data_IF_375245742203
#
_entry.id   IF_375245742203
#
_cell.length_a   1.000
_cell.length_b   1.000
_cell.length_c   1.000
_cell.angle_alpha   90.00
_cell.angle_beta   90.00
_cell.angle_gamma   90.00
#
_symmetry.space_group_name_H-M   'P 1'
#
loop_
_entity.id
_entity.type
_entity.pdbx_description
1 polymer ?
#
# COMPACT_ATOMS: atom_id res chain seq x y z
N UNK A 1 -30.07 60.10 5.98
CA UNK A 1 -30.98 59.40 6.98
C UNK A 1 -30.17 57.56 7.53
N UNK A 2 -29.63 57.95 8.60
CA UNK A 2 -29.29 56.39 9.25
C UNK A 2 -30.68 55.55 9.84
N UNK A 3 -30.58 54.82 9.12
CA UNK A 3 -31.81 54.13 9.36
C UNK A 3 -30.94 52.88 10.55
N UNK A 4 -30.85 53.64 11.73
CA UNK A 4 -30.26 52.76 13.12
C UNK A 4 -31.77 52.45 13.32
N UNK A 5 -31.90 50.74 13.48
CA UNK A 5 -33.08 50.52 14.35
C UNK A 5 -33.07 50.81 16.08
N UNK A 6 -33.89 51.24 16.18
CA UNK A 6 -34.25 51.30 17.75
C UNK A 6 -34.10 50.02 18.63
N UNK A 7 -33.74 50.07 19.96
CA UNK A 7 -34.10 48.71 20.53
C UNK A 7 -35.64 49.12 20.89
N UNK A 8 -35.60 47.69 21.15
CA UNK A 8 -37.49 47.78 21.53
C UNK A 8 -37.87 47.54 22.92
N UNK A 9 -36.58 47.72 23.61
CA UNK A 9 -36.21 47.61 25.34
C UNK A 9 -36.78 49.34 25.63
N UNK A 10 -35.67 49.68 25.13
CA UNK A 10 -35.04 51.31 25.70
C UNK A 10 -35.85 52.46 24.83
N UNK A 11 -36.51 52.01 23.45
CA UNK A 11 -37.04 52.95 22.72
C UNK A 11 -36.01 53.86 21.83
N UNK A 12 -34.71 53.79 22.35
CA UNK A 12 -33.82 54.32 21.82
C UNK A 12 -32.57 54.15 20.68
N UNK A 13 -32.10 54.52 20.22
CA UNK A 13 -30.93 53.96 19.21
C UNK A 13 -29.84 52.89 20.27
N UNK A 14 -29.34 51.86 19.18
CA UNK A 14 -28.90 50.83 20.10
C UNK A 14 -27.17 51.44 20.46
N UNK A 15 -27.00 51.65 21.92
CA UNK A 15 -26.05 51.34 22.59
C UNK A 15 -25.41 49.93 23.12
N UNK A 16 -24.30 49.88 22.32
CA UNK A 16 -23.95 48.93 22.66
C UNK A 16 -24.68 47.25 22.25
N UNK A 17 -24.72 47.11 20.78
CA UNK A 17 -25.71 45.85 20.37
C UNK A 17 -25.18 44.48 21.17
N UNK A 18 -26.13 43.85 21.48
CA UNK A 18 -26.20 42.52 21.73
C UNK A 18 -27.06 41.33 21.54
N UNK A 19 -26.82 40.62 20.43
CA UNK A 19 -27.31 39.32 20.10
C UNK A 19 -27.86 38.36 21.09
N UNK A 20 -28.70 38.00 21.14
CA UNK A 20 -29.18 36.57 21.42
C UNK A 20 -28.96 35.50 20.27
N UNK A 21 -29.05 34.04 21.14
CA UNK A 21 -28.90 33.22 19.90
C UNK A 21 -30.09 32.81 19.22
N UNK A 22 -31.06 33.43 19.16
CA UNK A 22 -32.37 33.86 18.21
C UNK A 22 -31.82 35.18 17.40
N UNK A 23 -31.11 35.70 17.11
CA UNK A 23 -30.70 36.81 16.34
C UNK A 23 -31.08 38.00 16.44
N UNK A 24 -32.17 38.29 17.67
CA UNK A 24 -32.60 39.95 17.96
C UNK A 24 -31.69 40.54 18.39
N UNK A 25 -31.51 41.75 18.19
CA UNK A 25 -30.80 42.45 18.81
C UNK A 25 -31.17 43.96 19.94
N UNK A 26 -30.58 43.46 21.03
CA UNK A 26 -30.64 44.39 22.53
C UNK A 26 -29.58 45.79 22.93
N UNK A 27 -29.79 46.44 23.27
CA UNK A 27 -28.56 47.08 24.03
C UNK A 27 -27.97 46.02 25.23
N UNK A 28 -26.24 46.34 25.73
CA UNK A 28 -25.94 45.16 26.46
C UNK A 28 -26.79 45.36 27.87
N UNK A 29 -26.80 46.67 28.23
CA UNK A 29 -27.46 46.91 29.71
C UNK A 29 -28.85 46.64 29.65
N UNK A 30 -29.47 46.56 28.74
CA UNK A 30 -31.22 46.22 28.84
C UNK A 30 -31.23 44.81 28.55
N UNK A 31 -30.42 43.89 27.93
CA UNK A 31 -30.39 42.47 28.28
C UNK A 31 -29.62 41.98 30.04
N UNK A 32 -28.91 42.64 30.87
CA UNK A 32 -28.52 42.61 31.91
C UNK A 32 -29.77 43.17 32.35
N UNK A 33 -30.38 44.22 32.61
CA UNK A 33 -31.53 44.22 33.72
C UNK A 33 -32.77 43.52 33.41
N UNK A 34 -33.28 43.06 32.30
CA UNK A 34 -34.55 41.83 31.85
C UNK A 34 -34.24 40.74 32.02
N UNK A 35 -33.06 40.25 32.27
CA UNK A 35 -32.66 39.01 32.96
C UNK A 35 -33.33 38.33 33.61
N UNK A 36 -33.95 39.29 34.59
CA UNK A 36 -34.28 38.93 36.10
C UNK A 36 -35.96 39.35 36.12
N UNK A 37 -36.41 39.95 34.78
CA UNK A 37 -37.97 39.78 35.04
C UNK A 37 -38.27 39.13 33.19
N UNK A 38 -38.39 38.19 32.90
CA UNK A 38 -39.33 37.43 32.26
C UNK A 38 -39.59 38.51 30.55
N UNK A 39 -38.68 38.25 30.22
CA UNK A 39 -39.19 38.94 28.81
C UNK A 39 -40.31 37.91 28.54
N UNK A 40 -41.47 38.85 28.08
CA UNK A 40 -42.32 38.25 27.41
C UNK A 40 -41.76 38.69 25.88
N UNK A 41 -41.14 37.57 25.80
CA UNK A 41 -40.53 36.98 24.06
C UNK A 41 -42.24 37.09 23.57
N UNK A 42 -42.40 37.76 22.72
CA UNK A 42 -43.36 37.57 21.75
C UNK A 42 -43.11 35.99 21.67
N UNK A 43 -44.45 35.44 21.45
CA UNK A 43 -44.46 33.81 20.76
C UNK A 43 -43.65 33.64 19.99
N UNK A 44 -42.71 34.03 19.20
CA UNK A 44 -42.28 33.79 18.09
C UNK A 44 -40.78 33.23 18.70
N UNK A 45 -40.55 33.39 20.11
CA UNK A 45 -39.17 32.72 20.38
C UNK A 45 -38.95 31.28 20.88
N UNK A 46 -39.97 30.97 21.84
CA UNK A 46 -39.87 30.17 22.28
C UNK A 46 -40.30 28.74 22.32
N UNK A 47 -40.22 28.17 20.52
CA UNK A 47 -40.56 26.82 20.42
C UNK A 47 -39.51 26.48 19.16
N UNK A 48 -38.34 27.04 18.82
CA UNK A 48 -37.55 26.67 17.93
C UNK A 48 -36.77 26.03 18.44
N UNK A 49 -36.39 24.48 17.63
CA UNK A 49 -35.07 23.35 17.68
C UNK A 49 -34.09 24.63 17.39
N UNK A 50 -32.75 24.32 17.89
CA UNK A 50 -32.12 25.67 16.71
C UNK A 50 -31.40 24.59 15.47
N UNK A 51 -32.69 24.46 14.65
CA UNK A 51 -32.03 23.43 13.14
C UNK A 51 -30.98 24.93 13.41
N UNK A 52 -29.44 24.79 12.58
CA UNK A 52 -28.75 25.05 12.95
C UNK A 52 -29.05 26.38 11.77
N UNK A 53 -29.56 27.79 11.67
CA UNK A 53 -29.65 28.26 11.05
C UNK A 53 -28.50 28.68 10.34
N UNK A 54 -27.82 28.27 9.27
CA UNK A 54 -26.98 29.03 8.01
C UNK A 54 -27.20 30.28 8.77
N UNK A 55 -25.79 30.98 9.38
CA UNK A 55 -26.36 32.23 9.31
C UNK A 55 -26.41 32.90 8.21
N UNK A 56 -27.35 33.65 7.85
CA UNK A 56 -27.80 34.32 6.24
C UNK A 56 -26.55 35.17 6.43
N UNK A 57 -25.74 35.34 5.25
CA UNK A 57 -24.76 36.00 5.34
C UNK A 57 -25.00 37.57 5.74
N UNK A 58 -25.40 38.27 6.40
CA UNK A 58 -25.46 39.75 6.27
C UNK A 58 -24.07 40.08 5.64
N UNK A 59 -24.63 40.66 4.53
CA UNK A 59 -23.45 41.52 3.51
C UNK A 59 -22.90 42.27 4.56
N UNK A 60 -21.89 42.62 5.21
CA UNK A 60 -21.08 43.15 6.31
C UNK A 60 -20.06 43.80 5.29
N UNK A 61 -20.48 44.93 4.69
CA UNK A 61 -19.64 46.24 3.60
C UNK A 61 -18.43 46.59 4.97
N UNK A 62 -17.29 45.88 4.98
CA UNK A 62 -16.26 46.40 5.41
C UNK A 62 -15.89 47.97 4.91
N UNK A 63 -15.71 49.01 5.22
CA UNK A 63 -15.41 50.40 4.72
C UNK A 63 -14.04 50.32 4.23
N UNK A 64 -13.61 49.68 3.60
CA UNK A 64 -12.37 49.46 3.18
C UNK A 64 -12.06 50.61 2.44
N UNK A 65 -10.63 51.04 2.34
CA UNK A 65 -10.12 51.89 1.20
C UNK A 65 -10.05 51.09 -0.20
N UNK A 66 -10.35 51.99 -1.26
CA UNK A 66 -10.11 51.40 -2.29
C UNK A 66 -8.80 50.29 -3.02
N UNK A 67 -7.66 51.21 -1.86
CA UNK A 67 -6.57 50.04 -2.20
C UNK A 67 -6.16 49.02 -1.62
N UNK A 68 -6.87 48.82 -0.67
CA UNK A 68 -7.06 47.51 0.37
C UNK A 68 -7.73 46.79 -0.40
N UNK A 69 -8.92 46.99 -0.68
CA UNK A 69 -9.64 46.10 -1.50
C UNK A 69 -9.16 45.69 -2.52
N UNK A 70 -8.35 45.83 -3.32
CA UNK A 70 -7.66 45.54 -4.40
C UNK A 70 -6.21 44.38 -3.87
N UNK A 71 -6.36 44.49 -3.07
CA UNK A 71 -4.98 43.28 -1.99
C UNK A 71 -5.63 41.97 -1.79
N UNK A 72 -6.80 42.38 -1.49
CA UNK A 72 -7.73 41.51 -0.71
C UNK A 72 -8.47 40.68 -1.75
N UNK A 73 -8.88 41.05 -2.82
CA UNK A 73 -8.83 40.36 -4.37
C UNK A 73 -7.80 39.22 -4.73
N UNK A 74 -7.00 40.13 -4.80
CA UNK A 74 -5.82 39.34 -5.32
C UNK A 74 -5.81 37.71 -4.74
N UNK A 75 -5.47 38.31 -3.81
CA UNK A 75 -5.14 37.05 -2.71
C UNK A 75 -6.00 36.05 -2.12
N UNK A 76 -7.52 36.51 -2.86
CA UNK A 76 -8.63 35.61 -2.98
C UNK A 76 -8.13 34.58 -4.17
N UNK A 77 -8.20 35.35 -5.39
CA UNK A 77 -7.74 34.77 -6.44
C UNK A 77 -6.80 33.87 -6.87
N UNK A 78 -5.58 34.39 -5.86
CA UNK A 78 -4.15 33.58 -5.87
C UNK A 78 -4.64 32.13 -4.88
N UNK A 79 -5.62 32.54 -3.96
CA UNK A 79 -5.89 31.63 -2.97
C UNK A 79 -7.17 30.43 -3.41
N UNK A 80 -8.10 30.81 -4.56
CA UNK A 80 -8.95 30.45 -5.24
C UNK A 80 -8.03 29.19 -6.07
N UNK A 81 -7.22 30.07 -7.25
CA UNK A 81 -6.18 29.11 -8.09
C UNK A 81 -5.46 27.70 -7.44
N UNK A 82 -4.87 28.36 -6.06
CA UNK A 82 -4.37 27.25 -5.27
C UNK A 82 -4.83 25.87 -4.71
N UNK A 83 -6.32 26.52 -4.50
CA UNK A 83 -7.06 25.29 -4.14
C UNK A 83 -7.56 24.59 -5.03
N UNK A 84 -7.67 25.02 -6.61
CA UNK A 84 -8.12 24.41 -7.85
C UNK A 84 -7.66 23.17 -7.91
N UNK A 85 -5.73 23.61 -8.25
CA UNK A 85 -4.60 23.08 -8.42
C UNK A 85 -4.28 22.16 -6.96
N UNK A 86 -4.44 22.25 -5.70
CA UNK A 86 -4.38 20.97 -4.71
C UNK A 86 -5.71 20.35 -5.44
N UNK A 87 -7.13 20.91 -5.47
CA UNK A 87 -7.98 19.40 -5.98
C UNK A 87 -7.21 18.48 -6.69
N UNK A 88 -6.57 19.13 -7.87
CA UNK A 88 -6.67 18.39 -8.86
C UNK A 88 -4.99 17.31 -8.50
N UNK A 89 -4.50 17.79 -7.84
CA UNK A 89 -3.32 16.66 -7.13
C UNK A 89 -3.61 15.79 -6.39
N UNK A 90 -4.70 16.15 -5.61
CA UNK A 90 -5.49 15.22 -4.58
C UNK A 90 -6.14 14.09 -5.37
N UNK A 91 -6.99 14.57 -6.21
CA UNK A 91 -7.54 13.64 -7.17
C UNK A 91 -6.74 12.53 -7.92
N UNK A 92 -5.30 12.89 -8.36
CA UNK A 92 -4.46 12.48 -8.76
C UNK A 92 -3.55 11.43 -7.70
N UNK A 93 -3.43 12.01 -6.84
CA UNK A 93 -2.94 10.99 -5.49
C UNK A 93 -3.74 9.87 -5.22
N UNK A 94 -5.20 9.95 -4.91
CA UNK A 94 -6.00 9.26 -4.81
C UNK A 94 -6.16 7.92 -6.01
N UNK A 95 -5.95 8.63 -7.23
CA UNK A 95 -6.31 7.32 -8.09
C UNK A 95 -4.91 6.64 -8.19
N UNK A 96 -3.44 7.08 -7.99
CA UNK A 96 -2.45 6.48 -8.15
C UNK A 96 -2.37 5.54 -6.48
N UNK A 97 -2.98 6.01 -5.47
CA UNK A 97 -3.04 4.85 -4.79
C UNK A 97 -3.83 3.93 -4.30
N UNK A 98 -4.91 3.63 -5.20
CA UNK A 98 -6.06 3.21 -5.52
C UNK A 98 -5.44 2.29 -6.31
N UNK A 99 -4.18 2.66 -7.62
CA UNK A 99 -3.81 1.96 -8.76
C UNK A 99 -3.24 0.33 -7.53
N UNK A 100 -2.46 1.30 -6.99
CA UNK A 100 -1.48 0.38 -6.32
C UNK A 100 -1.78 -0.26 -5.28
N UNK A 101 -2.82 0.27 -4.30
CA UNK A 101 -3.44 -1.00 -3.62
C UNK A 101 -4.32 -2.56 -4.15
N UNK A 102 -5.16 -1.85 -5.73
CA UNK A 102 -4.77 -3.03 -6.01
C UNK A 102 -3.89 -3.82 -6.75
N UNK A 103 -2.93 -3.40 -7.16
CA UNK A 103 -1.67 -4.39 -7.07
C UNK A 103 -1.09 -5.08 -6.53
N UNK A 104 -1.01 -4.57 -4.85
CA UNK A 104 -0.73 -5.25 -3.97
C UNK A 104 -1.79 -6.48 -3.72
N UNK A 105 -3.12 -5.83 -3.95
CA UNK A 105 -3.56 -6.96 -3.53
C UNK A 105 -3.64 -8.03 -4.58
N UNK A 106 -3.49 -8.00 -5.65
CA UNK A 106 -3.45 -9.17 -6.84
C UNK A 106 -1.61 -9.85 -6.53
N UNK A 107 -0.93 -9.32 -5.87
CA UNK A 107 0.24 -9.72 -5.61
C UNK A 107 0.05 -10.49 -4.26
N UNK A 108 -0.39 -10.39 -3.31
CA UNK A 108 -1.03 -11.21 -2.00
C UNK A 108 -1.70 -12.29 -2.71
N UNK A 109 -2.78 -12.29 -3.48
CA UNK A 109 -3.45 -13.32 -3.42
C UNK A 109 -2.57 -14.46 -4.44
N UNK A 110 -1.60 -13.56 -5.15
CA UNK A 110 -0.38 -14.62 -6.06
C UNK A 110 0.43 -15.74 -4.95
N UNK A 111 1.04 -14.84 -4.01
CA UNK A 111 1.81 -15.15 -2.94
C UNK A 111 1.02 -16.01 -1.97
N UNK A 112 -0.02 -16.09 -2.02
CA UNK A 112 -0.70 -17.28 -1.26
C UNK A 112 -1.40 -18.18 -1.90
N UNK A 113 -1.76 -18.02 -3.35
CA UNK A 113 -1.70 -19.15 -3.75
C UNK A 113 -0.56 -20.12 -4.33
N UNK A 114 0.66 -19.18 -4.17
CA UNK A 114 1.95 -19.97 -4.12
C UNK A 114 2.42 -20.80 -3.01
N UNK A 115 2.19 -20.54 -2.02
CA UNK A 115 2.55 -20.64 -0.61
C UNK A 115 1.35 -22.54 -0.44
N UNK A 116 -0.14 -22.05 -0.95
CA UNK A 116 -0.78 -23.35 -0.60
C UNK A 116 -0.07 -24.38 -1.58
N UNK A 117 0.08 -23.87 -3.35
CA UNK A 117 0.88 -25.11 -4.15
C UNK A 117 2.46 -26.00 -3.36
N UNK A 118 2.74 -24.97 -2.57
CA UNK A 118 4.09 -25.39 -1.97
C UNK A 118 3.78 -26.40 -0.69
N UNK A 119 3.08 -26.51 0.32
CA UNK A 119 1.93 -27.12 1.65
C UNK A 119 1.26 -28.33 0.91
N UNK A 120 1.22 -28.04 -0.33
CA UNK A 120 0.31 -29.31 -1.05
C UNK A 120 1.24 -30.23 -1.98
N UNK A 121 2.50 -29.66 -2.44
CA UNK A 121 3.38 -30.40 -2.67
C UNK A 121 3.86 -31.00 -1.70
N UNK A 122 5.30 -30.48 -0.86
CA UNK A 122 5.33 -30.98 0.72
C UNK A 122 4.55 -31.75 1.85
N UNK A 123 3.26 -32.14 1.11
CA UNK A 123 2.52 -32.65 1.80
C UNK A 123 2.63 -34.13 1.06
N UNK A 124 2.52 -34.02 -0.17
CA UNK A 124 2.86 -35.14 -1.32
C UNK A 124 4.18 -36.00 -1.28
N UNK A 125 5.40 -35.33 -0.92
CA UNK A 125 6.46 -35.62 -0.85
C UNK A 125 6.70 -35.73 0.25
N UNK A 126 6.07 -35.68 1.40
CA UNK A 126 6.11 -36.71 2.76
C UNK A 126 4.75 -38.06 2.71
N UNK A 127 4.35 -38.02 2.41
CA UNK A 127 3.92 -38.77 1.90
C UNK A 127 4.24 -39.82 1.27
N UNK A 128 4.82 -39.73 -0.02
CA UNK A 128 5.68 -40.59 -0.69
C UNK A 128 7.19 -41.17 -0.22
N UNK A 129 7.29 -40.59 0.25
CA UNK A 129 9.05 -40.83 1.85
C UNK A 129 8.24 -42.07 2.64
N UNK A 130 7.17 -41.43 3.23
CA UNK A 130 6.42 -42.60 4.36
C UNK A 130 6.39 -43.90 3.58
N UNK A 131 5.78 -43.77 2.15
CA UNK A 131 5.33 -44.66 1.50
C UNK A 131 6.87 -45.96 1.16
N UNK A 132 7.53 -44.82 0.46
CA UNK A 132 8.70 -45.64 0.07
C UNK A 132 9.30 -46.25 1.22
N UNK A 133 9.66 -45.63 2.53
CA UNK A 133 9.85 -46.05 3.81
C UNK A 133 9.51 -47.19 3.61
N UNK A 134 8.37 -47.92 3.88
CA UNK A 134 6.95 -48.86 4.32
C UNK A 134 7.70 -50.26 3.15
N UNK A 135 7.59 -49.75 1.84
CA UNK A 135 8.12 -50.61 1.04
C UNK A 135 9.63 -51.28 0.96
N UNK A 136 10.28 -50.50 1.87
CA UNK A 136 12.13 -50.49 1.77
C UNK A 136 12.25 -51.77 3.01
N UNK A 137 11.11 -51.58 3.71
CA UNK A 137 10.90 -52.50 5.06
C UNK A 137 10.06 -53.88 4.87
N UNK A 138 9.53 -53.88 4.29
CA UNK A 138 8.70 -54.93 3.41
C UNK A 138 10.22 -55.37 2.53
N UNK A 139 10.93 -54.97 1.49
CA UNK A 139 11.55 -55.77 0.20
C UNK A 139 12.56 -56.30 1.12
N UNK A 140 13.09 -56.00 2.84
CA UNK A 140 14.36 -55.99 3.26
C UNK A 140 13.89 -57.16 4.39
N UNK A 141 12.36 -57.58 4.54
CA UNK A 141 11.67 -58.91 5.23
C UNK A 141 11.85 -59.55 4.08
N UNK A 142 10.94 -59.88 2.81
CA UNK A 142 11.05 -60.00 1.71
C UNK A 142 12.02 -61.10 1.47
N UNK A 143 13.80 -60.21 1.55
CA UNK A 143 15.04 -60.71 0.86
C UNK A 143 15.14 -61.58 2.27
N UNK A 144 15.15 -61.76 3.61
CA UNK A 144 15.53 -62.49 4.64
C UNK A 144 14.78 -63.31 4.78
N UNK A 145 13.59 -63.48 4.18
CA UNK A 145 13.01 -64.95 4.17
C UNK A 145 13.58 -65.75 3.18
N UNK A 146 14.09 -65.22 2.26
CA UNK A 146 14.21 -66.33 0.50
C UNK A 146 15.12 -67.12 1.39
N UNK A 147 15.08 -68.50 1.08
CA UNK A 147 16.07 -69.68 1.72
C UNK A 147 17.09 -69.86 0.57
N UNK A 148 18.09 -69.78 1.57
CA UNK A 148 19.36 -70.08 0.87
C UNK A 148 19.42 -71.11 -0.25
N UNK A 149 19.44 -70.37 -1.43
CA UNK A 149 19.46 -71.38 -2.74
C UNK A 149 20.59 -72.46 -2.44
N UNK A 150 20.89 -73.72 -2.85
CA UNK A 150 22.02 -74.30 -2.32
C UNK A 150 22.59 -74.38 -3.77
N UNK A 151 23.82 -74.05 -3.50
CA UNK A 151 25.16 -74.06 -3.66
C UNK A 151 25.16 -74.21 -5.03
N UNK A 152 25.01 -73.69 -6.08
CA UNK A 152 25.57 -74.02 -7.57
C UNK A 152 26.73 -73.57 -7.73
N UNK A 153 27.72 -74.43 -7.62
CA UNK A 153 29.37 -73.79 -8.06
C UNK A 153 29.28 -74.00 -9.30
N UNK A 154 29.46 -72.74 -9.59
CA UNK A 154 29.23 -72.34 -10.97
C UNK A 154 30.51 -71.38 -11.27
N UNK A 155 31.80 -71.50 -11.85
CA UNK A 155 32.56 -70.39 -11.86
C UNK A 155 32.39 -70.15 -13.05
N UNK A 156 32.41 -68.67 -13.17
CA UNK A 156 32.22 -67.99 -14.66
C UNK A 156 33.22 -66.70 -14.60
N UNK A 157 34.34 -66.45 -14.29
CA UNK A 157 34.97 -65.24 -14.14
C UNK A 157 34.34 -64.40 -15.95
N UNK A 158 33.80 -63.23 -15.57
CA UNK A 158 34.25 -62.38 -17.11
C UNK A 158 33.74 -61.36 -16.65
N UNK A 159 34.96 -60.49 -16.92
CA UNK A 159 35.30 -59.11 -17.34
C UNK A 159 34.38 -57.89 -15.99
N UNK A 160 35.15 -57.16 -15.89
CA UNK A 160 35.78 -55.87 -16.10
C UNK A 160 35.37 -54.86 -17.26
N UNK A 161 34.23 -54.52 -17.30
CA UNK A 161 34.58 -53.42 -18.19
C UNK A 161 33.96 -51.95 -18.03
N UNK A 162 35.06 -51.10 -17.62
CA UNK A 162 34.53 -49.62 -17.64
C UNK A 162 33.53 -49.13 -17.00
N UNK A 163 33.52 -47.93 -16.08
CA UNK A 163 34.27 -46.82 -16.13
C UNK A 163 34.90 -45.88 -17.37
N UNK A 164 33.34 -45.31 -17.62
CA UNK A 164 33.46 -44.12 -18.36
C UNK A 164 32.13 -43.42 -19.42
N UNK A 165 30.93 -43.98 -18.51
CA UNK A 165 29.54 -43.23 -18.54
C UNK A 165 29.13 -42.20 -18.02
N UNK A 166 30.01 -41.61 -16.60
CA UNK A 166 29.74 -40.61 -15.98
C UNK A 166 29.35 -39.34 -16.56
N UNK A 167 30.46 -39.24 -17.36
CA UNK A 167 30.76 -37.75 -18.12
C UNK A 167 30.04 -37.13 -18.84
N UNK A 168 29.42 -38.06 -19.79
CA UNK A 168 28.37 -37.50 -20.80
C UNK A 168 26.87 -37.24 -20.40
N UNK A 169 26.43 -37.61 -19.21
CA UNK A 169 25.33 -37.06 -18.76
C UNK A 169 25.23 -35.31 -18.41
N UNK A 170 25.91 -34.94 -17.99
CA UNK A 170 26.67 -33.33 -17.95
C UNK A 170 26.55 -32.46 -18.57
N UNK A 171 26.66 -32.11 -19.84
CA UNK A 171 26.60 -31.70 -20.75
C UNK A 171 25.06 -31.26 -21.81
N UNK A 172 24.29 -31.92 -21.48
CA UNK A 172 22.98 -31.11 -21.59
C UNK A 172 22.39 -30.41 -20.60
N UNK A 173 22.73 -30.81 -19.26
CA UNK A 173 22.26 -29.84 -18.32
C UNK A 173 22.65 -28.39 -18.08
N UNK A 174 24.37 -28.56 -18.52
CA UNK A 174 24.78 -26.86 -18.98
C UNK A 174 23.97 -26.45 -19.86
N UNK A 175 23.66 -26.35 -21.02
CA UNK A 175 23.31 -25.59 -21.87
C UNK A 175 21.55 -25.31 -21.51
N UNK A 176 20.90 -26.13 -20.66
CA UNK A 176 19.54 -26.11 -20.66
C UNK A 176 19.73 -24.52 -19.58
N UNK A 177 20.03 -24.30 -18.54
CA UNK A 177 20.38 -23.34 -17.42
C UNK A 177 20.74 -21.98 -18.37
N UNK A 178 21.99 -22.07 -19.74
CA UNK A 178 22.42 -20.91 -20.45
C UNK A 178 20.87 -20.24 -20.90
N UNK A 179 20.02 -21.40 -21.45
CA UNK A 179 18.60 -21.18 -22.36
C UNK A 179 17.52 -20.26 -21.41
N UNK A 180 17.59 -20.96 -20.28
CA UNK A 180 16.37 -20.08 -19.26
C UNK A 180 16.91 -18.78 -18.79
N UNK A 181 18.12 -18.40 -18.69
CA UNK A 181 18.35 -17.15 -18.45
C UNK A 181 18.04 -15.94 -19.43
N UNK A 182 18.02 -16.36 -20.57
CA UNK A 182 17.73 -15.43 -21.58
C UNK A 182 16.11 -15.04 -21.70
N UNK A 183 15.27 -15.71 -21.24
CA UNK A 183 13.53 -15.48 -21.22
C UNK A 183 13.23 -14.66 -20.24
N UNK A 184 13.74 -15.00 -19.07
CA UNK A 184 13.43 -14.30 -17.58
C UNK A 184 13.83 -12.53 -18.35
N UNK A 185 12.92 -12.21 -19.24
CA UNK A 185 12.09 -10.32 -19.23
C UNK A 185 11.99 -10.25 -18.15
N UNK A 186 13.11 -10.10 -16.87
CA UNK A 186 12.19 -8.86 -15.64
C UNK A 186 11.85 -7.56 -16.21
N UNK A 187 10.54 -7.55 -16.57
CA UNK A 187 9.99 -6.16 -16.71
C UNK A 187 10.48 -5.53 -15.22
N UNK A 188 11.04 -4.27 -15.48
CA UNK A 188 11.81 -3.50 -14.32
C UNK A 188 10.57 -2.52 -14.10
N UNK A 189 10.68 -2.74 -12.55
CA UNK A 189 10.02 -1.37 -11.51
C UNK A 189 10.80 -0.48 -11.08
N UNK A 190 11.66 -0.61 -10.88
CA UNK A 190 13.20 0.37 -10.37
C UNK A 190 14.22 0.25 -11.78
N UNK A 191 14.78 1.56 -11.51
CA UNK A 191 15.54 2.03 -12.44
C UNK A 191 16.63 1.31 -11.97
N UNK A 192 17.52 0.24 -11.89
CA UNK A 192 18.60 -0.29 -11.42
C UNK A 192 19.27 -0.83 -12.77
N UNK A 193 20.21 -0.97 -13.04
CA UNK A 193 20.90 -1.55 -14.40
C UNK A 193 21.67 -2.65 -13.58
N UNK A 194 21.31 -4.21 -13.40
CA UNK A 194 22.58 -5.08 -13.13
C UNK A 194 23.06 -5.46 -13.95
N UNK A 195 24.24 -5.04 -13.87
CA UNK A 195 25.17 -5.93 -14.76
C UNK A 195 26.11 -7.02 -14.01
N UNK A 196 26.11 -8.44 -14.61
CA UNK A 196 26.45 -9.59 -14.25
C UNK A 196 28.09 -9.36 -14.96
N UNK A 197 29.06 -9.25 -14.37
CA UNK A 197 30.22 -8.56 -14.64
C UNK A 197 31.29 -10.15 -14.80
N UNK A 198 30.96 -11.31 -14.76
CA UNK A 198 31.79 -12.30 -14.82
C UNK A 198 31.66 -13.67 -13.80
N UNK A 199 31.55 -14.87 -14.91
CA UNK A 199 31.87 -16.54 -14.22
C UNK A 199 33.04 -16.57 -13.95
N UNK A 200 33.91 -16.90 -12.75
CA UNK A 200 35.11 -17.32 -12.73
C UNK A 200 34.83 -19.09 -12.41
N UNK A 201 35.44 -20.03 -12.97
CA UNK A 201 35.42 -21.00 -12.51
C UNK A 201 36.73 -21.24 -11.61
N UNK A 202 36.48 -20.86 -10.25
CA UNK A 202 37.59 -21.56 -9.37
C UNK A 202 37.53 -23.16 -9.61
N UNK A 203 38.79 -23.58 -9.63
CA UNK A 203 38.62 -25.46 -9.93
C UNK A 203 39.36 -25.52 -8.34
N UNK A 204 38.44 -25.89 -7.30
CA UNK A 204 39.31 -26.27 -6.35
C UNK A 204 38.57 -27.71 -5.84
N UNK A 205 39.36 -29.00 -6.31
CA UNK A 205 38.70 -30.36 -6.03
C UNK A 205 38.09 -30.60 -5.02
N UNK A 206 37.40 -31.65 -4.87
CA UNK A 206 36.22 -31.77 -5.61
C UNK A 206 34.83 -31.29 -5.97
N UNK A 207 34.54 -30.56 -5.62
CA UNK A 207 33.24 -29.89 -5.09
C UNK A 207 33.31 -28.61 -6.15
N UNK A 208 32.86 -28.50 -7.13
CA UNK A 208 32.87 -26.99 -8.05
C UNK A 208 31.53 -26.23 -7.56
N UNK A 209 32.39 -25.05 -6.52
CA UNK A 209 31.51 -23.73 -5.86
C UNK A 209 31.92 -22.66 -7.33
N UNK A 210 30.15 -22.48 -7.70
CA UNK A 210 30.46 -21.59 -8.34
C UNK A 210 29.49 -20.25 -7.61
N UNK A 211 30.74 -19.37 -7.21
CA UNK A 211 30.56 -17.85 -6.83
C UNK A 211 30.01 -17.03 -7.98
N UNK A 212 28.85 -16.28 -7.73
CA UNK A 212 28.06 -15.28 -8.22
C UNK A 212 28.35 -14.27 -7.74
N UNK A 213 29.43 -13.19 -8.06
CA UNK A 213 29.42 -12.36 -7.75
C UNK A 213 28.29 -10.87 -8.58
N UNK A 214 27.85 -10.63 -7.92
CA UNK A 214 26.47 -9.42 -8.22
C UNK A 214 26.98 -8.21 -7.57
N UNK A 215 27.43 -7.38 -8.80
CA UNK A 215 27.63 -5.79 -8.61
C UNK A 215 26.75 -4.78 -8.73
N UNK A 216 26.37 -4.53 -8.01
CA UNK A 216 25.24 -3.29 -7.63
C UNK A 216 25.89 -2.12 -7.54
N UNK A 217 25.94 -1.29 -9.00
CA UNK A 217 26.10 0.05 -9.56
C UNK A 217 25.17 1.04 -9.67
N UNK A 218 24.68 1.70 -8.38
CA UNK A 218 24.22 2.93 -8.30
C UNK A 218 24.06 4.10 -9.35
N UNK A 219 22.85 4.18 -10.11
CA UNK A 219 23.01 5.58 -11.15
C UNK A 219 23.16 6.64 -10.39
N UNK A 220 24.02 8.42 -10.57
CA UNK A 220 23.18 8.87 -9.84
C UNK A 220 22.59 9.54 -10.28
N UNK A 221 21.71 10.00 -9.40
CA UNK A 221 20.46 10.59 -9.75
C UNK A 221 21.11 12.08 -10.27
N UNK A 222 20.51 12.67 -11.71
CA UNK A 222 20.52 13.69 -11.96
C UNK A 222 19.21 14.60 -11.75
N UNK A 223 18.97 15.03 -10.92
CA UNK A 223 18.43 16.21 -10.73
C UNK A 223 17.59 16.81 -11.48
N UNK A 224 16.49 16.65 -12.59
CA UNK A 224 15.93 17.42 -13.29
C UNK A 224 14.26 18.09 -12.73
#
# INVERSE_FOLDING_TARGET
MSYLGNCPICLSDYKEPYSIPCGHLFCLKSAETNSSSSIQSSDSCQNGTYQYMVPSLRRLFLSTSPSESEGLIQKVEALEARIKILNIENYELRRSCEKVKADVARHARGENAAKNKVERLENETTRLRELLGEALVEARLARAYLPSSPDTTGVGDDHDRGSSDIVRCWLPLVSLIFLNFHEIGLHRPFGVDIQIVSFLPLVLSPTVAYFISISVVPRPFFDY
#
